data_IF_762008374484
#
_entry.id   IF_762008374484
#
_cell.length_a   1.000
_cell.length_b   1.000
_cell.length_c   1.000
_cell.angle_alpha   90.00
_cell.angle_beta   90.00
_cell.angle_gamma   90.00
#
_symmetry.space_group_name_H-M   'P 1'
#
loop_
_entity.id
_entity.type
_entity.pdbx_description
1 polymer ?
#
# COMPACT_ATOMS: atom_id res chain seq x y z
N UNK A 1 -38.47 27.27 71.86
CA UNK A 1 -37.07 28.88 71.13
C UNK A 1 -36.53 27.83 70.88
N UNK A 2 -35.57 28.35 69.60
CA UNK A 2 -35.83 29.08 68.26
C UNK A 2 -35.60 27.53 67.15
N UNK A 3 -35.93 27.97 66.54
CA UNK A 3 -35.63 28.52 64.86
C UNK A 3 -34.26 27.43 64.60
N UNK A 4 -34.87 26.68 63.28
CA UNK A 4 -34.46 27.31 61.48
C UNK A 4 -34.46 26.00 60.95
N UNK A 5 -35.46 26.17 59.93
CA UNK A 5 -34.75 25.27 58.48
C UNK A 5 -34.09 25.30 57.92
N UNK A 6 -33.61 24.39 56.82
CA UNK A 6 -32.98 24.94 55.34
C UNK A 6 -32.64 23.50 54.68
N UNK A 7 -32.98 22.11 54.46
CA UNK A 7 -33.85 22.54 53.05
C UNK A 7 -32.43 22.39 52.22
N UNK A 8 -31.74 21.03 51.80
CA UNK A 8 -30.51 21.10 50.58
C UNK A 8 -31.18 20.79 49.85
N UNK A 9 -30.98 21.81 49.11
CA UNK A 9 -31.67 21.82 46.95
C UNK A 9 -30.21 21.01 46.52
N UNK A 10 -29.99 20.01 45.98
CA UNK A 10 -29.61 19.60 44.68
C UNK A 10 -29.33 20.64 43.43
N UNK A 11 -28.72 21.37 42.86
CA UNK A 11 -28.32 21.27 41.35
C UNK A 11 -26.78 21.44 41.04
N UNK A 12 -26.64 21.19 39.57
CA UNK A 12 -25.21 20.24 39.11
C UNK A 12 -24.28 21.55 38.19
N UNK A 13 -23.19 21.24 38.07
CA UNK A 13 -22.54 21.58 37.01
C UNK A 13 -22.03 23.11 36.36
N UNK A 14 -20.74 23.61 35.92
CA UNK A 14 -19.56 22.72 34.97
C UNK A 14 -18.32 23.59 35.35
N UNK A 15 -17.53 22.71 35.15
CA UNK A 15 -16.22 22.81 34.37
C UNK A 15 -15.69 24.43 34.33
N UNK A 16 -14.12 24.69 34.59
CA UNK A 16 -13.05 25.15 33.52
C UNK A 16 -12.01 25.58 33.76
N UNK A 17 -10.98 24.98 33.12
CA UNK A 17 -9.50 25.98 32.61
C UNK A 17 -8.03 25.75 33.43
N UNK A 18 -7.36 24.34 33.21
CA UNK A 18 -6.25 24.35 33.23
C UNK A 18 -5.42 24.90 32.00
N UNK A 19 -4.68 26.57 32.46
CA UNK A 19 -3.57 26.45 32.08
C UNK A 19 -2.66 26.17 31.82
N UNK A 20 -2.09 25.90 30.57
CA UNK A 20 -0.25 25.22 30.52
C UNK A 20 -0.03 26.68 29.84
N UNK A 21 1.39 27.05 30.53
CA UNK A 21 1.79 28.16 29.92
C UNK A 21 3.46 27.76 28.90
N UNK A 22 3.04 27.76 27.86
CA UNK A 22 4.14 27.98 26.97
C UNK A 22 5.13 28.49 26.99
N UNK A 23 6.22 27.91 27.60
CA UNK A 23 7.53 28.86 27.38
C UNK A 23 8.15 28.82 25.90
N UNK A 24 8.12 30.00 25.07
CA UNK A 24 8.87 30.02 24.04
C UNK A 24 10.33 29.68 23.67
N UNK A 25 10.96 29.08 23.06
CA UNK A 25 12.76 28.90 22.81
C UNK A 25 12.33 29.73 21.38
N UNK A 26 13.70 30.79 21.70
CA UNK A 26 14.34 31.27 20.61
C UNK A 26 15.44 30.12 19.51
N UNK A 27 14.94 30.47 18.37
CA UNK A 27 16.26 29.59 17.16
C UNK A 27 17.31 30.33 17.55
N UNK A 28 18.59 29.42 18.12
CA UNK A 28 19.96 30.63 18.05
C UNK A 28 20.23 30.19 16.40
N UNK A 29 21.10 31.27 15.71
CA UNK A 29 21.32 31.43 14.23
C UNK A 29 22.83 30.25 14.41
N UNK A 30 23.20 29.52 13.62
CA UNK A 30 24.00 28.77 13.46
C UNK A 30 24.54 28.69 11.72
N UNK A 31 25.55 29.11 11.38
CA UNK A 31 26.08 29.52 10.29
C UNK A 31 26.77 28.38 10.74
N UNK A 32 26.81 27.67 9.39
CA UNK A 32 27.45 26.36 9.01
C UNK A 32 27.65 26.51 7.27
N UNK A 33 28.69 26.47 6.63
CA UNK A 33 29.42 26.35 5.56
C UNK A 33 29.29 24.75 5.52
N UNK A 34 28.40 24.46 3.98
CA UNK A 34 29.35 23.00 3.34
C UNK A 34 29.58 23.06 2.32
N UNK A 35 31.00 23.37 1.51
CA UNK A 35 30.90 22.98 0.29
C UNK A 35 30.30 21.88 -0.59
N UNK A 36 29.58 22.15 -1.26
CA UNK A 36 29.04 20.88 -2.36
C UNK A 36 30.27 20.32 -3.03
N UNK A 37 30.97 19.62 -2.59
CA UNK A 37 31.65 18.13 -3.56
C UNK A 37 30.78 17.73 -4.48
N UNK A 38 30.60 17.44 -5.55
CA UNK A 38 29.75 16.47 -7.00
C UNK A 38 30.67 15.38 -6.50
N UNK A 39 30.36 14.33 -6.23
CA UNK A 39 30.27 12.89 -5.79
C UNK A 39 30.30 12.28 -7.09
N UNK A 40 30.94 12.62 -8.37
CA UNK A 40 30.87 10.97 -9.29
C UNK A 40 30.77 9.82 -8.81
N UNK A 41 29.69 9.02 -8.63
CA UNK A 41 30.07 8.00 -8.41
C UNK A 41 29.11 7.18 -9.20
N UNK A 42 30.05 6.54 -10.67
CA UNK A 42 30.44 5.75 -11.18
C UNK A 42 30.12 3.98 -10.55
N UNK A 43 29.53 2.90 -11.43
CA UNK A 43 29.46 1.91 -10.51
C UNK A 43 28.87 1.41 -9.55
N UNK A 44 27.60 0.33 -10.06
CA UNK A 44 27.78 -0.55 -10.62
C UNK A 44 26.52 -0.90 -11.22
N UNK A 45 25.40 -0.19 -12.70
CA UNK A 45 24.51 -0.50 -13.15
C UNK A 45 24.61 -2.26 -13.33
N UNK A 46 24.41 -3.32 -12.51
CA UNK A 46 24.00 -4.33 -13.25
C UNK A 46 22.66 -4.20 -14.10
N UNK A 47 22.97 -4.36 -15.61
CA UNK A 47 22.36 -4.59 -16.80
C UNK A 47 20.93 -4.92 -16.96
N UNK A 48 20.23 -3.94 -16.79
CA UNK A 48 19.06 -3.77 -17.65
C UNK A 48 19.37 -3.41 -19.13
N UNK A 49 18.81 -3.62 -19.66
CA UNK A 49 19.24 -3.13 -21.07
C UNK A 49 18.53 -2.11 -21.61
N UNK A 50 19.44 -1.46 -22.11
CA UNK A 50 18.49 0.48 -21.87
C UNK A 50 17.53 0.01 -23.16
N UNK A 51 17.14 -0.25 -23.74
CA UNK A 51 15.70 -0.83 -25.01
C UNK A 51 14.53 -0.94 -23.60
N UNK A 52 14.90 -1.77 -22.63
CA UNK A 52 13.51 -2.31 -21.29
C UNK A 52 13.05 -0.79 -20.58
N UNK A 53 14.50 0.15 -20.66
CA UNK A 53 13.85 1.29 -19.53
C UNK A 53 13.51 2.02 -20.81
N UNK A 54 13.22 2.36 -22.23
CA UNK A 54 13.00 3.14 -22.52
C UNK A 54 11.63 3.23 -23.37
N UNK A 55 11.01 1.93 -23.45
CA UNK A 55 9.67 1.71 -23.40
C UNK A 55 9.19 2.09 -22.35
N UNK A 56 9.24 1.95 -21.06
CA UNK A 56 8.44 2.64 -20.37
C UNK A 56 8.58 3.92 -19.32
N UNK A 57 8.29 4.77 -20.70
CA UNK A 57 8.04 6.85 -20.34
C UNK A 57 6.97 7.04 -20.07
N UNK A 58 6.02 6.25 -20.01
CA UNK A 58 5.19 6.84 -18.91
C UNK A 58 4.63 5.67 -17.75
N UNK A 59 4.83 6.70 -16.44
CA UNK A 59 4.87 6.55 -15.25
C UNK A 59 3.87 5.66 -14.89
N UNK A 60 3.15 4.27 -15.19
CA UNK A 60 2.19 4.30 -14.54
C UNK A 60 2.11 4.52 -12.87
N UNK A 61 1.04 5.18 -12.63
CA UNK A 61 0.91 5.66 -11.53
C UNK A 61 1.17 4.72 -10.26
N UNK A 62 2.41 4.77 -9.28
CA UNK A 62 2.54 3.69 -8.35
C UNK A 62 1.17 3.16 -7.94
N UNK A 63 0.82 1.91 -7.79
CA UNK A 63 0.05 0.89 -7.85
C UNK A 63 0.10 1.08 -5.77
N UNK A 64 -0.72 2.55 -5.41
CA UNK A 64 -0.42 2.95 -4.42
C UNK A 64 -1.57 3.65 -3.71
N UNK A 65 -2.46 2.77 -2.84
CA UNK A 65 -3.56 4.00 -2.38
C UNK A 65 -4.12 3.27 -1.14
N UNK A 66 -5.08 4.21 -1.12
CA UNK A 66 -6.15 3.56 -0.04
C UNK A 66 -7.25 2.61 -0.64
N UNK A 67 -7.60 1.33 0.16
CA UNK A 67 -8.87 -0.04 -0.18
C UNK A 67 -9.47 -0.29 0.61
N UNK A 68 -10.60 -0.91 0.58
CA UNK A 68 -11.20 -1.67 1.66
C UNK A 68 -11.17 -3.19 1.11
N UNK A 69 -10.34 -3.72 2.23
CA UNK A 69 -9.99 -4.95 2.08
C UNK A 69 -11.40 -5.75 2.50
N UNK A 70 -12.03 -6.91 1.94
CA UNK A 70 -12.94 -7.51 2.28
C UNK A 70 -12.37 -8.91 2.99
N UNK A 71 -12.62 -8.98 4.41
CA UNK A 71 -11.98 -9.96 4.87
C UNK A 71 -12.69 -11.58 4.84
N UNK A 72 -11.96 -12.79 5.41
CA UNK A 72 -12.78 -13.92 5.54
C UNK A 72 -13.94 -13.61 6.12
N UNK A 73 -14.14 -12.99 7.43
CA UNK A 73 -15.03 -12.68 8.12
C UNK A 73 -16.55 -11.64 7.83
N UNK A 74 -16.24 -11.28 6.38
CA UNK A 74 -17.48 -10.71 5.70
C UNK A 74 -17.55 -9.24 6.27
N UNK A 75 -16.06 -8.69 7.12
CA UNK A 75 -15.65 -6.93 7.18
C UNK A 75 -15.28 -6.34 6.45
N UNK A 76 -15.25 -5.14 6.10
CA UNK A 76 -14.56 -4.31 5.09
C UNK A 76 -13.49 -3.57 6.12
N UNK A 77 -12.61 -3.44 5.74
CA UNK A 77 -11.49 -2.58 6.54
C UNK A 77 -10.71 -1.84 5.30
N UNK A 78 -10.06 -0.88 5.83
CA UNK A 78 -9.43 0.75 5.38
C UNK A 78 -8.09 -0.17 5.55
N UNK A 79 -7.00 -0.37 4.19
CA UNK A 79 -6.03 -0.58 3.78
C UNK A 79 -4.74 0.21 3.44
N UNK A 80 -3.65 0.61 3.59
CA UNK A 80 -3.05 1.06 2.77
C UNK A 80 -2.27 0.52 2.33
N UNK A 81 -2.59 0.22 0.78
CA UNK A 81 -2.18 -0.47 -0.07
C UNK A 81 -0.71 -0.14 -1.26
N UNK A 82 0.12 -0.54 -1.30
CA UNK A 82 0.83 -0.65 -2.47
C UNK A 82 1.32 -2.00 -2.73
N UNK A 83 1.51 -1.96 -4.39
CA UNK A 83 1.75 -3.12 -5.00
C UNK A 83 3.24 -2.14 -6.09
N UNK A 84 4.28 -3.38 -5.53
CA UNK A 84 5.60 -2.94 -6.29
C UNK A 84 5.96 -4.69 -6.75
N UNK A 85 7.06 -4.18 -8.09
CA UNK A 85 8.24 -5.68 -8.15
C UNK A 85 9.48 -5.49 -7.49
N UNK A 86 9.13 -6.53 -6.51
CA UNK A 86 10.65 -6.81 -5.33
C UNK A 86 12.09 -6.65 -6.71
N UNK A 87 13.10 -6.73 -5.82
CA UNK A 87 14.40 -7.25 -6.00
C UNK A 87 14.48 -8.86 -6.74
N UNK A 88 13.88 -9.67 -6.45
CA UNK A 88 13.56 -10.91 -7.13
C UNK A 88 12.61 -11.14 -8.11
N UNK A 89 12.03 -9.82 -9.00
CA UNK A 89 11.53 -9.79 -9.99
C UNK A 89 9.74 -10.52 -9.59
N UNK A 90 9.55 -10.60 -8.16
CA UNK A 90 8.25 -10.77 -8.26
C UNK A 90 7.61 -9.55 -7.67
N UNK A 91 5.95 -9.76 -7.96
CA UNK A 91 4.85 -8.37 -7.31
C UNK A 91 4.78 -9.19 -6.29
N UNK A 92 4.62 -8.16 -5.04
CA UNK A 92 4.92 -7.93 -4.00
C UNK A 92 3.40 -6.86 -3.67
N UNK A 93 2.60 -7.03 -3.11
CA UNK A 93 1.79 -6.74 -2.28
C UNK A 93 1.89 -6.15 -0.91
N UNK A 94 1.84 -4.61 -0.58
CA UNK A 94 1.90 -4.38 1.10
C UNK A 94 0.70 -3.62 1.54
N UNK A 95 0.33 -4.15 2.63
CA UNK A 95 -0.82 -3.71 3.10
C UNK A 95 -0.97 -3.26 4.62
N UNK A 96 -0.85 -1.65 5.08
CA UNK A 96 -1.01 -1.27 6.29
C UNK A 96 -2.22 -0.60 6.78
N UNK A 97 -2.02 -1.40 7.98
CA UNK A 97 -3.72 -1.18 8.56
C UNK A 97 -3.20 0.17 9.47
N UNK A 98 -4.22 0.92 9.66
CA UNK A 98 -5.10 1.84 11.02
C UNK A 98 -4.82 1.29 12.01
N UNK A 99 -4.18 2.15 12.86
CA UNK A 99 -4.52 2.10 14.90
C UNK A 99 -5.41 2.81 15.08
N UNK A 100 -5.49 2.48 16.15
CA UNK A 100 -6.46 3.48 17.52
C UNK A 100 -5.13 4.76 17.35
N UNK A 101 -5.75 5.74 16.80
CA UNK A 101 -5.01 7.06 17.18
C UNK A 101 -4.61 7.18 15.70
N UNK A 102 -4.46 6.92 14.82
CA UNK A 102 -4.58 7.70 13.25
C UNK A 102 -3.04 6.79 12.62
N UNK A 103 -1.73 6.33 13.52
CA UNK A 103 -1.05 5.76 13.14
C UNK A 103 -1.19 4.45 12.27
N UNK A 104 0.07 4.07 11.52
CA UNK A 104 -0.31 2.74 11.18
C UNK A 104 0.51 1.56 11.63
N UNK A 105 -0.16 0.56 12.41
CA UNK A 105 0.55 -0.42 13.05
C UNK A 105 0.46 -1.85 12.61
N UNK A 106 0.04 -1.96 11.67
CA UNK A 106 0.39 -3.36 11.38
C UNK A 106 0.57 -3.94 9.70
N UNK A 107 1.78 -4.19 9.28
CA UNK A 107 1.65 -4.56 7.67
C UNK A 107 1.95 -6.22 7.48
N UNK A 108 1.59 -6.03 6.03
CA UNK A 108 1.57 -7.15 5.87
C UNK A 108 1.81 -7.37 4.32
N UNK A 109 3.00 -8.66 4.26
CA UNK A 109 3.30 -8.72 2.76
C UNK A 109 2.81 -9.99 2.11
N UNK A 110 2.57 -9.96 0.57
CA UNK A 110 2.85 -11.44 0.63
C UNK A 110 2.84 -11.00 -1.25
N UNK A 111 3.33 -12.46 -2.31
CA UNK A 111 3.51 -11.82 -3.67
C UNK A 111 2.02 -12.55 -4.00
N UNK A 112 1.64 -11.60 -5.26
CA UNK A 112 0.85 -11.92 -6.18
C UNK A 112 0.84 -12.29 -7.64
N UNK A 113 0.17 -13.46 -7.61
CA UNK A 113 0.43 -14.43 -9.17
C UNK A 113 -0.70 -13.60 -10.14
N UNK A 114 -1.27 -13.08 -9.16
CA UNK A 114 -2.91 -12.83 -10.78
C UNK A 114 -4.00 -11.75 -9.80
N UNK A 115 -4.83 -11.21 -11.04
CA UNK A 115 -5.79 -10.34 -10.30
C UNK A 115 -7.26 -11.39 -10.89
N UNK A 116 -8.30 -11.17 -10.46
CA UNK A 116 -9.58 -11.97 -10.07
C UNK A 116 -10.88 -10.55 -10.50
N UNK A 117 -11.30 -10.13 -11.72
CA UNK A 117 -12.10 -8.87 -11.24
C UNK A 117 -13.61 -9.36 -12.04
N UNK A 118 -13.42 -10.72 -13.10
CA UNK A 118 -14.44 -11.62 -13.32
C UNK A 118 -15.19 -12.03 -12.14
N UNK A 119 -16.66 -12.21 -11.95
CA UNK A 119 -17.64 -13.24 -10.94
C UNK A 119 -17.29 -14.33 -10.94
N UNK A 120 -16.89 -14.66 -11.96
CA UNK A 120 -16.94 -16.50 -11.92
C UNK A 120 -15.45 -17.20 -11.39
N UNK A 121 -14.41 -16.11 -11.39
CA UNK A 121 -12.84 -16.72 -10.27
C UNK A 121 -13.40 -16.24 -8.76
N UNK A 122 -14.52 -16.05 -8.32
CA UNK A 122 -14.73 -15.74 -6.82
C UNK A 122 -15.17 -17.22 -6.17
N UNK A 123 -14.84 -17.71 -5.09
CA UNK A 123 -15.51 -19.00 -4.35
C UNK A 123 -16.34 -18.59 -3.34
N UNK A 124 -16.54 -17.10 -2.97
CA UNK A 124 -17.71 -16.78 -2.14
C UNK A 124 -18.78 -16.08 -2.71
N UNK A 125 -20.10 -16.51 -3.37
CA UNK A 125 -21.27 -15.75 -4.44
C UNK A 125 -22.07 -15.36 -3.50
N UNK A 126 -22.64 -15.96 -2.49
CA UNK A 126 -24.09 -15.84 -2.13
C UNK A 126 -25.17 -15.42 -1.30
N UNK A 127 -24.26 -14.76 -0.65
CA UNK A 127 -23.91 -13.71 0.61
C UNK A 127 -23.96 -11.98 0.52
N UNK A 128 -23.54 -11.63 -0.74
CA UNK A 128 -23.29 -10.02 -1.39
C UNK A 128 -24.34 -9.47 -1.60
N UNK A 129 -24.84 -8.69 -0.86
CA UNK A 129 -26.11 -7.53 -1.54
C UNK A 129 -25.46 -6.11 -2.23
N UNK A 130 -24.40 -5.80 -2.45
CA UNK A 130 -23.58 -5.19 -3.04
C UNK A 130 -23.04 -5.35 -5.07
N UNK A 131 -23.07 -4.42 -5.41
CA UNK A 131 -22.70 -4.79 -7.06
C UNK A 131 -21.06 -5.24 -7.33
N UNK A 132 -21.31 -6.54 -7.80
CA UNK A 132 -20.16 -6.96 -7.89
C UNK A 132 -19.08 -6.22 -8.47
N UNK A 133 -19.78 -5.62 -9.29
CA UNK A 133 -18.65 -4.13 -10.48
C UNK A 133 -17.61 -3.86 -9.58
N UNK A 134 -17.82 -3.68 -8.26
CA UNK A 134 -16.66 -2.78 -7.88
C UNK A 134 -15.84 -3.71 -6.89
N UNK A 135 -15.62 -4.48 -7.17
CA UNK A 135 -14.80 -5.48 -6.64
C UNK A 135 -13.59 -6.07 -7.23
N UNK A 136 -12.59 -6.03 -6.94
CA UNK A 136 -11.43 -7.06 -7.76
C UNK A 136 -10.71 -7.73 -6.75
N UNK A 137 -9.74 -8.91 -6.79
CA UNK A 137 -9.42 -10.12 -6.12
C UNK A 137 -7.90 -9.83 -6.43
N UNK A 138 -7.18 -10.05 -5.24
CA UNK A 138 -5.61 -10.91 -5.86
C UNK A 138 -5.36 -12.48 -5.60
N UNK A 139 -5.05 -13.01 -6.26
CA UNK A 139 -4.17 -14.65 -6.26
C UNK A 139 -2.72 -14.28 -5.87
N UNK A 140 -2.95 -15.14 -4.25
CA UNK A 140 -1.82 -14.79 -3.18
C UNK A 140 -1.01 -16.20 -3.08
N UNK A 141 -0.01 -16.31 -2.41
CA UNK A 141 -0.24 -17.95 -1.97
C UNK A 141 -0.69 -18.06 -0.31
N UNK A 142 -1.36 -17.34 0.08
CA UNK A 142 -1.90 -17.31 1.45
C UNK A 142 -3.24 -17.28 0.69
N UNK A 143 -3.64 -17.07 -0.31
CA UNK A 143 -4.81 -17.40 -1.10
C UNK A 143 -5.61 -16.10 -1.49
N UNK A 144 -7.18 -15.71 -2.05
CA UNK A 144 -7.59 -14.44 -2.43
C UNK A 144 -7.44 -13.34 -1.71
N UNK A 145 -7.13 -12.84 -1.73
CA UNK A 145 -7.07 -11.27 -1.32
C UNK A 145 -8.05 -10.29 -2.17
N UNK A 146 -9.32 -10.02 -1.30
CA UNK A 146 -10.49 -9.66 -1.71
C UNK A 146 -10.59 -7.92 -1.52
N UNK A 147 -10.92 -6.78 -2.64
CA UNK A 147 -10.84 -5.63 -2.39
C UNK A 147 -11.95 -4.64 -3.04
N UNK A 148 -12.75 -3.89 -2.19
CA UNK A 148 -13.98 -3.07 -3.17
C UNK A 148 -13.37 -2.06 -3.19
N UNK A 149 -13.81 -1.59 -4.31
CA UNK A 149 -13.31 -0.12 -4.75
C UNK A 149 -14.49 1.10 -4.43
N UNK A 150 -14.25 2.33 -4.86
CA UNK A 150 -15.15 3.42 -4.75
C UNK A 150 -16.08 3.86 -5.69
N UNK A 151 -15.25 3.32 -6.92
CA UNK A 151 -15.97 3.53 -8.54
C UNK A 151 -15.57 2.56 -9.30
N UNK A 152 -15.81 2.43 -10.42
CA UNK A 152 -15.26 1.54 -11.58
C UNK A 152 -14.36 1.93 -11.87
N UNK A 153 -13.91 2.92 -12.23
CA UNK A 153 -12.79 3.93 -12.46
C UNK A 153 -11.88 3.59 -11.74
N UNK A 154 -12.19 3.60 -10.32
CA UNK A 154 -10.92 2.98 -9.82
C UNK A 154 -11.10 1.58 -9.47
N UNK A 155 -11.55 0.73 -9.79
CA UNK A 155 -10.99 -0.40 -10.22
C UNK A 155 -10.21 -0.59 -11.25
N UNK A 156 -10.99 -0.23 -12.30
CA UNK A 156 -9.83 -0.14 -13.45
C UNK A 156 -8.47 0.47 -13.16
N UNK A 157 -8.24 1.46 -12.58
CA UNK A 157 -6.63 1.83 -12.39
C UNK A 157 -6.06 0.62 -11.85
N UNK A 158 -7.05 0.20 -10.91
CA UNK A 158 -6.37 -0.80 -10.14
C UNK A 158 -5.82 -2.31 -10.49
N UNK A 159 -6.60 -2.37 -10.87
CA UNK A 159 -6.74 -3.56 -12.22
C UNK A 159 -5.47 -3.47 -13.04
N UNK A 160 -5.40 -2.46 -13.88
CA UNK A 160 -4.52 -2.45 -14.92
C UNK A 160 -3.18 -2.61 -14.70
N UNK A 161 -3.41 -1.55 -13.31
CA UNK A 161 -1.84 -0.99 -12.93
C UNK A 161 -0.92 -2.71 -12.09
N UNK A 162 -1.75 -3.54 -12.01
CA UNK A 162 -1.28 -4.61 -10.80
C UNK A 162 -1.13 -5.44 -12.45
N UNK A 163 -2.31 -5.66 -13.47
CA UNK A 163 -2.05 -6.36 -14.33
C UNK A 163 -0.20 -5.72 -15.17
N UNK A 164 -0.39 -5.10 -15.33
CA UNK A 164 0.96 -4.31 -16.18
C UNK A 164 1.68 -4.64 -15.07
N UNK A 165 2.36 -4.86 -13.81
CA UNK A 165 3.03 -5.31 -13.14
C UNK A 165 3.87 -6.35 -13.39
N UNK A 166 2.19 -7.21 -13.56
CA UNK A 166 2.53 -9.11 -13.72
C UNK A 166 3.30 -9.19 -15.10
N UNK A 167 2.68 -8.55 -16.17
CA UNK A 167 3.26 -8.70 -17.65
C UNK A 167 4.80 -8.43 -17.87
N UNK A 168 5.15 -7.40 -16.88
CA UNK A 168 6.52 -6.92 -17.13
C UNK A 168 7.18 -8.31 -16.12
N UNK A 169 7.05 -8.55 -14.94
CA UNK A 169 7.54 -9.61 -14.46
C UNK A 169 7.87 -10.76 -15.11
N UNK A 170 6.46 -10.78 -15.65
CA UNK A 170 6.34 -12.11 -17.26
C UNK A 170 7.56 -12.26 -18.45
N UNK A 171 7.58 -10.83 -18.85
CA UNK A 171 8.64 -10.83 -19.83
C UNK A 171 10.16 -10.37 -19.37
N UNK A 172 10.54 -10.28 -18.21
CA UNK A 172 11.70 -10.33 -17.69
C UNK A 172 12.12 -11.71 -17.48
N UNK A 173 11.35 -12.52 -17.25
CA UNK A 173 11.30 -14.12 -16.90
C UNK A 173 11.65 -14.97 -18.41
N UNK A 174 10.76 -14.08 -19.14
CA UNK A 174 10.82 -15.20 -20.27
C UNK A 174 12.23 -14.84 -21.14
N UNK A 175 12.68 -13.08 -21.03
CA UNK A 175 14.27 -12.87 -21.53
C UNK A 175 15.30 -13.41 -20.67
N UNK A 176 15.18 -13.81 -19.49
CA UNK A 176 16.06 -14.66 -18.54
C UNK A 176 16.48 -16.27 -19.62
N UNK A 177 15.22 -16.22 -19.76
CA UNK A 177 14.85 -18.04 -20.12
C UNK A 177 15.56 -17.90 -21.42
N UNK A 178 15.56 -17.16 -22.16
CA UNK A 178 15.81 -16.95 -23.96
C UNK A 178 17.16 -16.93 -23.90
N UNK A 179 18.02 -16.43 -22.70
CA UNK A 179 19.50 -16.18 -23.07
C UNK A 179 20.12 -17.44 -21.94
N UNK A 180 19.88 -18.64 -21.94
CA UNK A 180 20.22 -19.97 -21.79
C UNK A 180 21.75 -20.00 -22.98
N UNK A 181 22.73 -20.01 -23.12
CA UNK A 181 23.82 -20.31 -24.36
C UNK A 181 23.47 -21.87 -24.15
N UNK A 182 23.21 -21.97 -25.54
CA UNK A 182 23.34 -23.54 -25.71
C UNK A 182 24.69 -23.60 -25.96
N UNK A 183 25.66 -24.29 -24.94
CA UNK A 183 26.76 -24.76 -24.07
C UNK A 183 27.01 -25.89 -25.41
N UNK A 184 27.09 -25.69 -26.58
CA UNK A 184 28.01 -26.60 -28.38
C UNK A 184 29.02 -27.20 -27.50
N UNK A 185 28.99 -28.60 -26.93
CA UNK A 185 30.25 -29.48 -26.48
C UNK A 185 30.78 -30.04 -27.22
N UNK A 186 32.12 -29.12 -28.24
CA UNK A 186 32.34 -29.60 -29.19
C UNK A 186 33.40 -30.61 -28.47
N UNK A 187 32.99 -31.83 -28.74
CA UNK A 187 33.65 -33.32 -28.53
C UNK A 187 34.79 -33.30 -29.61
N UNK A 188 35.89 -32.96 -29.22
CA UNK A 188 37.24 -32.96 -30.27
C UNK A 188 37.11 -34.87 -30.54
#
# INVERSE_FOLDING_TARGET
MPIFMNLNHLSPKPALRGEAAVRARLPKEAKKNAAISPYERTMTEAYWSPDFLTQMKEPNPPCEGELLQHTRKGVLRWKRVNVYINKKSQVMIKLKSKHVGGAFSKNNKCIVFGVCDETSAWPYRKERETCEELYFGLKTGQGLIEFKCKSKIHKQKWVDGIQNLLRQVSYAKAAELSLEPLSIDNTI
#
